data_IF_001946090066
#
_entry.id   IF_001946090066
#
_cell.length_a   1.000
_cell.length_b   1.000
_cell.length_c   1.000
_cell.angle_alpha   90.00
_cell.angle_beta   90.00
_cell.angle_gamma   90.00
#
_symmetry.space_group_name_H-M   'P 1'
#
loop_
_entity.id
_entity.type
_entity.pdbx_description
1 polymer ?
#
# COMPACT_ATOMS: atom_id res chain seq x y z
N UNK A 1 -10.05 2.87 6.53
CA UNK A 1 -9.68 2.52 5.20
C UNK A 1 -11.38 2.57 4.43
N UNK A 2 -11.40 3.16 3.21
CA UNK A 2 -12.71 3.05 2.75
C UNK A 2 -12.77 3.31 0.96
N UNK A 3 -13.32 2.42 0.48
CA UNK A 3 -12.98 2.11 -1.54
C UNK A 3 -13.84 3.79 -1.70
N UNK A 4 -13.54 4.38 -2.83
CA UNK A 4 -13.73 5.22 -3.45
C UNK A 4 -15.85 4.80 -3.85
N UNK A 5 -16.34 5.47 -4.47
CA UNK A 5 -17.52 5.25 -4.61
C UNK A 5 -17.39 5.04 -6.05
N UNK A 6 -18.19 4.30 -6.68
CA UNK A 6 -18.47 3.68 -8.62
C UNK A 6 -18.88 4.96 -9.01
N UNK A 7 -18.24 4.95 -10.57
CA UNK A 7 -18.66 6.16 -11.01
C UNK A 7 -19.69 5.86 -11.74
N UNK A 8 -21.07 6.71 -12.16
CA UNK A 8 -22.22 6.60 -12.64
C UNK A 8 -22.20 6.02 -14.24
N UNK A 9 -21.38 6.14 -14.89
CA UNK A 9 -21.78 5.89 -16.40
C UNK A 9 -19.64 5.08 -17.05
N UNK A 10 -18.83 6.48 -16.94
CA UNK A 10 -17.94 6.47 -17.68
C UNK A 10 -17.19 5.66 -16.67
N UNK A 11 -16.45 4.65 -16.93
CA UNK A 11 -15.41 4.12 -16.78
C UNK A 11 -15.82 3.10 -15.60
N UNK A 12 -16.95 2.75 -15.57
CA UNK A 12 -18.05 1.84 -14.80
C UNK A 12 -17.17 0.21 -14.69
N UNK A 13 -16.83 0.03 -15.95
CA UNK A 13 -16.54 -1.20 -16.29
C UNK A 13 -15.22 -1.53 -16.04
N UNK A 14 -14.15 -0.56 -15.98
CA UNK A 14 -13.00 -0.14 -15.44
C UNK A 14 -12.77 -0.42 -14.21
N UNK A 15 -13.89 0.30 -13.17
CA UNK A 15 -13.76 0.45 -11.57
C UNK A 15 -14.22 -1.38 -11.30
N UNK A 16 -15.08 -1.89 -11.61
CA UNK A 16 -15.41 -3.15 -11.37
C UNK A 16 -14.25 -4.13 -11.49
N UNK A 17 -13.47 -4.03 -12.94
CA UNK A 17 -12.29 -4.67 -12.84
C UNK A 17 -11.22 -4.46 -12.29
N UNK A 18 -11.01 -3.16 -11.59
CA UNK A 18 -10.18 -2.98 -10.53
C UNK A 18 -10.65 -3.29 -8.97
N UNK A 19 -12.41 -3.82 -9.18
CA UNK A 19 -12.53 -4.17 -7.50
C UNK A 19 -12.52 -5.33 -7.56
N UNK A 20 -12.23 -5.92 -8.63
CA UNK A 20 -12.53 -7.81 -8.43
C UNK A 20 -11.01 -8.35 -8.75
N UNK A 21 -9.99 -7.48 -9.12
CA UNK A 21 -8.65 -7.48 -9.56
C UNK A 21 -7.84 -7.78 -8.05
N UNK A 22 -7.75 -8.83 -7.16
CA UNK A 22 -7.37 -8.98 -6.06
C UNK A 22 -5.83 -9.67 -6.09
N UNK A 23 -5.74 -10.30 -6.86
CA UNK A 23 -4.44 -10.51 -6.97
C UNK A 23 -3.13 -10.13 -7.70
N UNK A 24 -2.44 -10.03 -7.21
CA UNK A 24 -0.91 -9.61 -7.28
C UNK A 24 0.32 -9.95 -8.03
N UNK A 25 0.53 -10.46 -8.46
CA UNK A 25 2.12 -11.31 -8.85
C UNK A 25 3.04 -10.86 -8.28
N UNK A 26 3.64 -11.99 -7.70
CA UNK A 26 5.31 -11.76 -6.72
C UNK A 26 6.12 -12.04 -7.33
N UNK A 27 7.38 -11.51 -7.37
CA UNK A 27 8.51 -12.13 -7.41
C UNK A 27 9.10 -13.57 -6.10
N UNK A 28 9.52 -14.36 -6.93
CA UNK A 28 10.15 -15.44 -6.28
C UNK A 28 11.12 -15.35 -5.38
N UNK A 29 11.53 -14.24 -5.29
CA UNK A 29 12.97 -13.88 -4.70
C UNK A 29 13.14 -13.10 -3.20
N UNK A 30 13.74 -13.12 -2.80
CA UNK A 30 13.93 -11.98 -1.18
C UNK A 30 14.10 -10.60 -1.48
N UNK A 31 14.22 -9.77 -2.76
CA UNK A 31 14.70 -8.65 -2.79
C UNK A 31 14.42 -7.15 -2.83
N UNK A 32 13.30 -7.66 -2.57
CA UNK A 32 12.15 -6.84 -2.20
C UNK A 32 12.06 -6.93 -0.42
N UNK A 33 12.12 -7.50 0.09
CA UNK A 33 11.94 -7.98 1.53
C UNK A 33 13.75 -7.02 2.28
N UNK A 34 15.03 -7.34 1.51
CA UNK A 34 16.30 -7.37 1.69
C UNK A 34 16.09 -5.50 1.30
N UNK A 35 15.76 -5.22 0.38
CA UNK A 35 15.95 -3.93 0.18
C UNK A 35 14.64 -2.97 1.51
N UNK A 36 13.55 -3.45 1.77
CA UNK A 36 12.41 -2.67 2.83
C UNK A 36 13.07 -3.11 4.51
N UNK A 37 14.26 -4.06 4.32
CA UNK A 37 14.68 -4.32 6.09
C UNK A 37 16.15 -2.45 5.76
N UNK A 38 16.74 -2.60 4.50
CA UNK A 38 17.56 -1.72 4.25
C UNK A 38 16.56 -0.14 4.22
N UNK A 39 15.48 0.31 4.16
CA UNK A 39 14.86 1.19 3.98
C UNK A 39 14.73 1.21 5.97
N UNK A 40 14.33 0.28 6.61
CA UNK A 40 13.89 0.16 8.09
C UNK A 40 14.97 0.42 8.93
N UNK A 41 16.43 0.31 8.41
CA UNK A 41 17.39 0.38 8.97
C UNK A 41 18.18 2.01 9.04
N UNK A 42 17.70 2.22 7.74
CA UNK A 42 17.79 3.86 7.73
C UNK A 42 16.71 4.90 8.09
N UNK A 43 15.34 4.65 8.44
CA UNK A 43 14.78 4.79 9.02
C UNK A 43 14.98 4.89 10.61
N UNK A 44 15.35 4.03 11.02
CA UNK A 44 15.67 3.60 12.61
C UNK A 44 16.80 4.70 13.00
N UNK A 45 18.05 4.52 12.04
CA UNK A 45 19.74 5.57 11.38
C UNK A 45 19.12 7.14 11.75
N UNK A 46 17.83 7.40 11.42
CA UNK A 46 17.57 9.15 11.20
C UNK A 46 18.11 9.28 9.43
N UNK A 47 18.51 8.45 8.49
CA UNK A 47 19.48 8.68 7.54
C UNK A 47 18.50 9.34 6.70
N UNK A 48 17.88 10.64 6.14
CA UNK A 48 17.16 10.86 5.30
C UNK A 48 17.59 10.18 3.98
N UNK A 49 18.74 10.92 3.48
CA UNK A 49 19.47 10.29 2.26
C UNK A 49 19.31 8.59 2.09
N UNK A 50 19.63 8.19 2.56
CA UNK A 50 19.86 6.27 2.78
C UNK A 50 18.30 5.55 2.96
N UNK A 51 17.40 6.47 3.28
CA UNK A 51 15.71 6.49 3.37
C UNK A 51 15.41 6.46 1.40
N UNK A 52 15.70 7.42 1.57
CA UNK A 52 15.45 7.43 -0.47
C UNK A 52 16.48 7.05 -1.01
N UNK A 53 17.63 6.79 -0.84
CA UNK A 53 18.09 5.63 -2.24
C UNK A 53 17.64 4.52 -1.89
N UNK A 54 17.49 3.73 -0.68
CA UNK A 54 16.86 2.41 -0.86
C UNK A 54 15.26 2.34 -1.11
N UNK A 55 14.64 3.42 -0.92
CA UNK A 55 13.32 3.48 -1.56
C UNK A 55 13.08 3.72 -2.61
N UNK A 56 13.96 4.13 -3.18
CA UNK A 56 14.00 4.83 -4.83
C UNK A 56 14.43 3.14 -5.49
N UNK A 57 15.18 2.41 -4.73
CA UNK A 57 15.62 1.01 -5.09
C UNK A 57 14.79 -0.05 -4.90
N UNK A 58 13.95 0.12 -4.52
CA UNK A 58 12.84 -0.68 -3.88
C UNK A 58 11.55 -0.59 -4.97
N UNK A 59 11.37 0.66 -5.90
CA UNK A 59 11.07 1.30 -6.79
C UNK A 59 10.85 0.50 -7.69
N UNK A 60 12.31 0.90 -8.32
CA UNK A 60 13.20 0.11 -9.52
C UNK A 60 13.26 -1.01 -9.71
N UNK A 61 13.31 -1.81 -8.50
CA UNK A 61 13.28 -3.06 -8.46
C UNK A 61 11.95 -3.61 -8.63
N UNK A 62 10.61 -3.29 -7.97
CA UNK A 62 9.14 -3.55 -8.44
C UNK A 62 8.79 -3.32 -9.99
N UNK A 63 9.30 -2.09 -10.01
CA UNK A 63 9.56 -1.57 -11.87
C UNK A 63 9.51 -2.56 -12.63
N UNK A 64 10.87 -3.02 -12.27
CA UNK A 64 11.77 -4.23 -13.34
C UNK A 64 11.33 -5.52 -13.60
N UNK A 65 10.21 -5.84 -12.37
CA UNK A 65 9.51 -7.58 -11.91
C UNK A 65 7.97 -7.14 -12.82
N UNK A 66 7.59 -5.81 -12.59
CA UNK A 66 6.22 -5.90 -13.60
C UNK A 66 6.17 -5.21 -14.65
N UNK A 67 7.82 -4.99 -14.94
CA UNK A 67 7.82 -4.30 -16.38
C UNK A 67 6.94 -3.55 -17.09
N UNK A 68 7.12 -2.58 -16.08
CA UNK A 68 5.98 -0.99 -16.46
C UNK A 68 7.63 0.09 -16.01
N UNK A 69 6.97 1.48 -16.51
CA UNK A 69 8.55 2.47 -16.16
C UNK A 69 8.86 2.79 -15.09
N UNK A 70 10.06 2.87 -14.40
CA UNK A 70 10.13 3.85 -13.49
C UNK A 70 9.70 4.59 -12.98
N UNK A 71 9.30 4.45 -12.25
CA UNK A 71 9.05 5.99 -11.10
C UNK A 71 9.81 6.89 -10.21
N UNK A 72 9.50 8.01 -10.26
CA UNK A 72 10.81 8.95 -9.55
C UNK A 72 9.84 9.19 -8.19
N UNK A 73 11.01 9.43 -7.12
CA UNK A 73 10.45 9.30 -5.73
C UNK A 73 11.17 10.78 -4.89
N UNK A 74 10.17 11.22 -4.28
CA UNK A 74 10.79 11.94 -2.96
C UNK A 74 9.88 11.57 -1.88
N UNK A 75 11.01 11.54 -0.81
CA UNK A 75 11.34 11.44 0.18
C UNK A 75 10.76 12.83 0.86
N UNK A 76 9.75 13.33 1.68
CA UNK A 76 9.26 14.71 2.15
C UNK A 76 9.54 14.72 3.80
N UNK A 77 10.05 15.61 4.18
CA UNK A 77 10.20 15.37 6.07
C UNK A 77 8.59 15.93 6.58
N UNK A 78 7.88 16.67 6.05
CA UNK A 78 6.75 16.70 7.55
C UNK A 78 5.49 16.64 6.70
N UNK A 79 4.60 15.58 6.50
CA UNK A 79 3.19 15.78 6.41
C UNK A 79 2.50 16.61 6.32
N UNK A 80 2.28 16.98 4.69
CA UNK A 80 1.09 18.08 5.02
C UNK A 80 -0.30 17.97 5.60
N UNK A 81 -0.83 19.23 6.54
CA UNK A 81 -2.48 18.80 6.99
C UNK A 81 -2.94 19.71 5.91
N UNK A 82 -4.32 18.40 5.70
CA UNK A 82 -5.29 18.83 4.90
C UNK A 82 -6.39 19.06 5.58
N UNK A 83 -6.78 20.82 5.34
CA UNK A 83 -8.09 20.87 6.68
C UNK A 83 -9.71 20.53 4.93
N UNK A 84 -10.23 19.95 5.78
CA UNK A 84 -11.97 20.31 4.99
C UNK A 84 -12.82 20.79 6.00
N UNK A 85 -13.68 21.19 5.38
CA UNK A 85 -14.81 21.71 6.11
C UNK A 85 -15.22 21.25 7.42
N UNK A 86 -15.33 20.06 7.56
CA UNK A 86 -15.44 19.09 8.75
C UNK A 86 -14.36 17.98 8.96
N UNK A 87 -13.59 18.12 8.22
CA UNK A 87 -12.03 17.20 8.98
C UNK A 87 -11.15 17.48 8.26
N UNK A 88 -9.85 17.08 9.66
CA UNK A 88 -8.35 17.55 8.79
C UNK A 88 -7.99 15.58 8.81
N UNK A 89 -7.12 16.01 7.96
CA UNK A 89 -6.35 14.76 7.61
C UNK A 89 -5.11 15.04 7.27
N UNK A 90 -3.94 13.76 7.76
CA UNK A 90 -2.54 14.05 6.91
C UNK A 90 -2.55 13.51 6.16
N UNK A 91 -1.55 13.51 4.60
CA UNK A 91 -1.66 13.28 3.62
C UNK A 91 -0.09 12.16 3.64
N UNK A 92 -0.45 11.33 3.91
CA UNK A 92 0.57 10.21 3.91
C UNK A 92 1.90 9.91 2.75
N UNK A 93 1.51 9.89 1.70
CA UNK A 93 1.92 9.68 -0.01
C UNK A 93 0.90 10.52 -0.68
N UNK A 94 1.53 10.57 -2.12
CA UNK A 94 1.21 10.38 -3.30
C UNK A 94 1.44 10.50 -4.60
N UNK A 95 0.77 9.84 -5.74
CA UNK A 95 1.21 9.61 -6.88
C UNK A 95 0.76 10.69 -7.63
N UNK A 96 1.42 10.91 -8.63
CA UNK A 96 1.39 11.88 -9.56
C UNK A 96 1.86 10.82 -11.64
N UNK A 97 0.86 10.69 -11.73
CA UNK A 97 0.93 10.12 -12.96
C UNK A 97 1.50 10.61 -14.10
N UNK A 98 1.40 12.27 -14.57
CA UNK A 98 1.92 13.00 -15.39
C UNK A 98 3.47 12.85 -15.13
N UNK A 99 3.87 13.00 -14.36
CA UNK A 99 5.13 13.09 -13.79
C UNK A 99 5.62 11.62 -13.24
N UNK A 100 4.75 10.89 -13.13
CA UNK A 100 5.45 9.04 -12.72
C UNK A 100 6.70 9.45 -11.54
N UNK A 101 6.21 10.34 -10.24
CA UNK A 101 6.52 10.41 -9.61
C UNK A 101 5.64 10.55 -8.04
N UNK A 102 6.48 9.33 -7.10
CA UNK A 102 5.67 9.05 -5.67
C UNK A 102 6.42 10.02 -4.83
N UNK A 103 5.60 10.57 -4.23
CA UNK A 103 5.86 11.45 -2.94
C UNK A 103 5.28 10.57 -1.54
N UNK A 104 6.38 10.62 -0.75
CA UNK A 104 6.31 9.92 0.95
C UNK A 104 6.73 10.83 1.96
N UNK A 105 6.05 11.07 2.79
CA UNK A 105 6.41 11.94 4.35
C UNK A 105 6.91 10.73 5.24
N UNK A 106 8.11 11.64 5.79
CA UNK A 106 8.50 10.35 6.98
C UNK A 106 8.14 11.13 8.47
N UNK A 107 7.73 12.06 8.16
CA UNK A 107 7.01 12.71 9.49
C UNK A 107 5.71 12.97 9.77
N UNK A 108 4.76 12.96 11.23
CA UNK A 108 4.10 13.14 11.30
C UNK A 108 3.50 14.98 10.79
N UNK A 109 2.47 15.26 10.83
CA UNK A 109 2.05 16.46 10.65
C UNK A 109 2.20 17.42 12.13
N UNK A 110 1.57 16.89 12.89
CA UNK A 110 1.31 17.74 14.30
C UNK A 110 2.72 17.42 15.16
N UNK A 111 3.06 16.35 15.52
CA UNK A 111 4.03 15.92 16.28
C UNK A 111 5.42 16.16 15.79
N UNK A 112 5.83 15.80 14.21
CA UNK A 112 6.59 15.95 13.20
C UNK A 112 7.61 14.55 13.78
N UNK A 113 6.94 13.84 14.86
CA UNK A 113 7.83 12.39 15.12
C UNK A 113 7.96 11.41 13.62
N UNK A 114 8.96 11.08 13.75
CA UNK A 114 9.33 9.76 12.35
C UNK A 114 8.00 9.00 12.41
N UNK A 115 7.88 8.78 11.52
CA UNK A 115 6.50 7.61 11.16
C UNK A 115 6.85 6.14 11.34
N UNK A 116 6.19 5.23 11.78
CA UNK A 116 6.71 3.64 11.87
C UNK A 116 7.13 3.45 10.45
N UNK A 117 8.25 2.50 10.54
CA UNK A 117 8.64 1.70 9.64
C UNK A 117 7.52 1.10 8.31
N UNK A 118 6.39 0.14 9.58
CA UNK A 118 5.32 -0.27 8.60
C UNK A 118 4.39 0.65 8.07
N UNK A 119 4.33 2.02 8.80
CA UNK A 119 3.44 2.91 7.81
C UNK A 119 3.80 3.57 6.96
N UNK A 120 5.17 3.85 6.70
CA UNK A 120 5.74 4.13 5.70
C UNK A 120 5.86 2.85 4.30
N UNK A 121 6.47 2.09 4.63
CA UNK A 121 6.17 0.79 3.56
C UNK A 121 4.87 0.82 3.20
N UNK A 122 3.89 0.65 4.24
CA UNK A 122 2.57 0.86 3.08
C UNK A 122 2.06 1.82 2.20
N UNK A 123 2.72 2.99 3.16
CA UNK A 123 2.65 3.88 1.88
C UNK A 123 2.99 4.56 0.68
N UNK A 124 4.28 3.57 0.26
CA UNK A 124 5.14 3.24 -0.89
C UNK A 124 4.50 2.25 -1.58
N UNK A 125 4.22 0.95 -0.96
CA UNK A 125 3.34 0.07 -1.16
C UNK A 125 2.28 0.26 -2.81
N UNK A 126 1.66 1.35 -1.25
CA UNK A 126 0.15 2.16 -2.17
C UNK A 126 0.42 3.16 -2.95
N UNK A 127 1.09 3.77 -3.03
CA UNK A 127 1.87 4.91 -4.03
C UNK A 127 2.31 4.33 -5.15
N UNK A 128 2.80 3.02 -4.81
CA UNK A 128 3.21 2.33 -6.16
C UNK A 128 2.35 1.52 -6.62
N UNK A 129 0.67 0.78 -5.86
CA UNK A 129 -0.18 0.22 -6.68
C UNK A 129 -0.88 1.25 -7.50
N UNK A 130 -0.79 2.72 -7.48
CA UNK A 130 -0.99 3.30 -8.12
C UNK A 130 -0.82 3.73 -9.19
N UNK A 131 0.39 3.39 -9.27
CA UNK A 131 1.46 3.25 -10.45
C UNK A 131 1.19 2.22 -11.50
N UNK A 132 1.30 0.95 -10.76
CA UNK A 132 0.84 -0.47 -11.35
C UNK A 132 -0.85 -0.28 -12.14
N UNK A 133 -1.78 0.79 -11.38
CA UNK A 133 -2.95 0.60 -11.75
C UNK A 133 -2.92 1.53 -13.31
N UNK A 134 -2.47 2.12 -13.56
CA UNK A 134 -2.05 3.39 -15.07
C UNK A 134 -1.07 1.96 -16.19
N UNK A 135 0.08 1.52 -14.88
CA UNK A 135 0.79 1.16 -16.29
C UNK A 135 1.29 -0.39 -16.44
N UNK A 136 0.40 -0.96 -15.12
CA UNK A 136 0.46 -2.29 -15.47
C UNK A 136 -0.49 -2.79 -15.66
N UNK A 137 -1.59 -2.25 -15.46
CA UNK A 137 -3.55 -2.88 -15.67
C UNK A 137 -4.09 -1.60 -16.45
N UNK A 138 -3.49 -0.72 -16.99
CA UNK A 138 -3.99 0.01 -17.83
C UNK A 138 -5.63 0.41 -17.71
N UNK A 139 -5.65 0.68 -16.54
CA UNK A 139 -6.80 1.49 -15.91
C UNK A 139 -7.22 2.85 -16.67
N UNK A 140 -8.27 3.27 -16.60
CA UNK A 140 -7.80 4.98 -17.09
C UNK A 140 -7.98 5.59 -16.10
N UNK A 141 -8.09 5.08 -14.79
CA UNK A 141 -7.95 5.96 -13.00
C UNK A 141 -7.51 5.04 -12.20
N UNK A 142 -7.20 5.21 -11.18
CA UNK A 142 -6.53 4.67 -10.19
C UNK A 142 -7.58 4.58 -9.26
N UNK A 143 -8.63 4.02 -8.62
CA UNK A 143 -9.58 3.93 -7.42
C UNK A 143 -9.07 2.92 -6.45
N UNK A 144 -9.20 3.84 -5.33
CA UNK A 144 -9.15 2.88 -4.10
C UNK A 144 -10.47 1.86 -3.94
N UNK A 145 -10.64 0.68 -4.53
CA UNK A 145 -11.31 -0.12 -4.72
C UNK A 145 -11.14 -1.21 -3.29
N UNK A 146 -11.47 -2.34 -3.37
CA UNK A 146 -11.06 -3.29 -2.61
C UNK A 146 -10.00 -4.07 -3.16
N UNK A 147 -10.45 -4.53 -4.72
CA UNK A 147 -8.98 -5.33 -5.16
C UNK A 147 -7.37 -4.49 -5.36
N UNK A 148 -7.60 -2.57 -5.02
CA UNK A 148 -6.75 -2.13 -5.03
C UNK A 148 -6.02 -2.18 -3.71
N UNK A 149 -7.05 -2.23 -2.49
CA UNK A 149 -6.53 -2.58 -1.15
C UNK A 149 -6.28 -3.52 -0.92
N UNK A 150 -6.28 -4.72 -1.77
CA UNK A 150 -6.15 -6.04 -1.48
C UNK A 150 -4.82 -6.30 -2.22
N UNK A 151 -4.26 -5.74 -3.56
CA UNK A 151 -3.25 -5.33 -4.30
C UNK A 151 -2.34 -4.77 -3.33
N UNK A 152 -2.54 -3.89 -2.53
CA UNK A 152 -1.71 -2.80 -1.68
C UNK A 152 -1.02 -3.82 -0.76
N UNK A 153 -2.17 -4.70 0.01
CA UNK A 153 -1.98 -5.62 0.72
C UNK A 153 -0.97 -6.70 0.79
N UNK A 154 -0.75 -7.28 -0.88
CA UNK A 154 -0.43 -8.24 -1.07
C UNK A 154 1.51 -7.69 -1.05
N UNK A 155 1.57 -6.86 -1.65
CA UNK A 155 2.84 -6.18 -2.17
C UNK A 155 4.19 -5.99 -0.65
N UNK A 156 3.01 -5.19 0.37
CA UNK A 156 3.45 -4.76 1.59
C UNK A 156 3.51 -6.06 2.37
N UNK A 157 2.98 -6.98 2.45
CA UNK A 157 3.15 -8.08 3.18
C UNK A 157 4.46 -8.85 2.58
N UNK A 158 4.69 -8.74 1.38
CA UNK A 158 5.23 -9.88 0.38
C UNK A 158 7.03 -8.75 1.10
N UNK A 159 6.93 -7.42 0.46
CA UNK A 159 7.88 -6.32 1.42
C UNK A 159 8.51 -6.60 2.76
N UNK A 160 7.68 -6.84 3.81
CA UNK A 160 7.74 -6.86 4.85
C UNK A 160 8.12 -8.19 5.21
N UNK A 161 8.27 -9.20 5.07
CA UNK A 161 7.98 -10.59 5.09
C UNK A 161 7.23 -10.98 6.26
N UNK A 162 5.87 -10.91 6.25
CA UNK A 162 5.34 -11.10 7.09
C UNK A 162 3.84 -11.76 6.54
N UNK A 163 2.95 -12.84 6.95
CA UNK A 163 1.62 -13.45 6.66
C UNK A 163 0.62 -12.54 6.05
N UNK A 164 0.08 -12.42 4.74
CA UNK A 164 -0.90 -11.47 4.53
C UNK A 164 -2.52 -11.69 5.52
N UNK A 165 -2.93 -10.49 5.88
CA UNK A 165 -3.88 -10.87 6.72
C UNK A 165 -5.13 -10.54 5.67
N UNK A 166 -6.22 -11.95 5.87
CA UNK A 166 -7.52 -11.84 4.95
C UNK A 166 -8.54 -10.29 5.06
N UNK A 167 -9.12 -9.27 4.36
CA UNK A 167 -9.42 -8.06 4.69
C UNK A 167 -10.79 -8.57 4.95
N UNK A 168 -11.57 -8.08 5.75
CA UNK A 168 -13.36 -7.91 5.95
C UNK A 168 -13.79 -6.63 5.78
N UNK A 169 -14.28 -6.91 4.69
CA UNK A 169 -15.14 -5.69 4.40
C UNK A 169 -16.20 -5.78 4.66
N UNK A 170 -16.92 -4.46 5.00
CA UNK A 170 -18.21 -4.39 5.26
C UNK A 170 -19.28 -2.88 4.83
N UNK A 171 -20.46 -3.37 4.03
CA UNK A 171 -20.91 -2.49 3.24
C UNK A 171 -21.09 -1.38 4.17
N UNK A 172 -21.25 0.06 3.23
CA UNK A 172 -21.59 1.54 3.83
C UNK A 172 -22.39 2.13 2.34
N UNK A 173 -22.45 3.18 3.23
CA UNK A 173 -23.85 4.45 2.17
C UNK A 173 -22.74 4.60 0.92
N UNK A 174 -23.60 4.81 0.28
CA UNK A 174 -22.47 5.03 -1.49
C UNK A 174 -22.08 4.07 -2.15
N UNK A 175 -22.67 2.89 -1.93
CA UNK A 175 -22.10 1.41 -2.33
C UNK A 175 -20.83 1.85 -2.13
N UNK A 176 -20.07 1.98 -1.38
CA UNK A 176 -18.61 2.33 -1.01
C UNK A 176 -18.59 0.52 0.14
N UNK A 177 -17.67 0.77 0.29
CA UNK A 177 -16.81 -0.29 1.37
C UNK A 177 -15.69 -0.41 2.24
N UNK A 178 -15.81 -0.47 3.57
CA UNK A 178 -14.96 -0.14 4.66
C UNK A 178 -14.33 -1.20 4.96
N UNK A 179 -12.67 -1.56 5.24
CA UNK A 179 -12.31 -2.47 5.74
C UNK A 179 -12.42 -2.52 7.56
N UNK A 180 -13.48 -3.32 8.10
CA UNK A 180 -13.24 -4.05 9.64
C UNK A 180 -12.06 -3.86 10.21
N UNK A 181 -10.87 -3.54 10.27
CA UNK A 181 -9.57 -4.45 11.40
C UNK A 181 -9.83 -4.79 12.50
N UNK A 182 -11.34 -4.42 13.60
CA UNK A 182 -11.40 -5.37 14.39
C UNK A 182 -11.45 -6.82 13.57
N UNK A 183 -11.93 -7.05 13.09
CA UNK A 183 -12.90 -8.38 12.34
C UNK A 183 -11.55 -8.91 11.88
N UNK A 184 -10.91 -8.06 10.54
CA UNK A 184 -9.65 -8.67 10.08
C UNK A 184 -8.30 -8.82 11.42
N UNK A 185 -7.97 -8.29 12.29
CA UNK A 185 -7.26 -8.85 13.20
C UNK A 185 -7.26 -10.33 13.90
N UNK A 186 -8.85 -10.43 14.26
CA UNK A 186 -9.21 -11.52 14.79
C UNK A 186 -9.18 -12.92 13.99
N UNK A 187 -9.51 -12.75 13.09
CA UNK A 187 -9.58 -13.83 11.83
C UNK A 187 -7.82 -14.00 11.47
N UNK A 188 -6.95 -12.55 11.68
CA UNK A 188 -5.58 -13.62 11.61
C UNK A 188 -5.35 -14.38 12.72
N UNK A 189 -5.43 -13.96 13.90
CA UNK A 189 -4.88 -14.90 15.23
C UNK A 189 -5.50 -16.33 14.79
N UNK A 190 -6.86 -16.36 14.59
CA UNK A 190 -7.47 -17.55 14.58
C UNK A 190 -6.69 -18.22 13.67
N UNK A 191 -6.52 -18.00 12.10
CA UNK A 191 -5.94 -18.37 11.40
C UNK A 191 -4.50 -19.48 11.90
N UNK A 192 -3.50 -18.16 12.58
CA UNK A 192 -1.91 -18.57 13.13
C UNK A 192 -2.41 -19.52 14.12
N UNK A 193 -3.62 -19.56 15.44
CA UNK A 193 -3.64 -20.58 15.96
C UNK A 193 -4.16 -22.01 15.67
N UNK A 194 -4.32 -21.88 14.42
CA UNK A 194 -5.08 -23.21 13.19
C UNK A 194 -3.93 -23.66 12.60
N UNK A 195 -2.56 -23.15 12.67
CA UNK A 195 -1.51 -23.79 12.12
C UNK A 195 -0.56 -24.27 13.03
N UNK A 196 -0.36 -23.57 14.20
CA UNK A 196 0.56 -24.23 15.21
C UNK A 196 -0.73 -25.22 15.75
N UNK A 197 -1.68 -25.91 16.18
CA UNK A 197 -2.20 -27.10 16.33
C UNK A 197 -1.07 -28.26 15.76
N UNK A 198 -0.70 -29.33 16.81
CA UNK A 198 -0.20 -30.64 16.46
C UNK A 198 -0.77 -31.18 15.95
N UNK A 199 -0.59 -31.73 14.76
CA UNK A 199 -1.23 -33.14 14.08
C UNK A 199 -1.45 -34.02 15.23
N UNK A 200 -2.46 -34.30 15.50
CA UNK A 200 -2.74 -35.50 16.18
C UNK A 200 -2.40 -36.87 15.67
N UNK A 201 -1.35 -37.44 15.45
CA UNK A 201 -0.78 -38.86 14.97
C UNK A 201 -2.42 -39.70 15.52
N UNK A 202 -3.17 -40.21 14.41
CA UNK A 202 -3.92 -41.42 14.40
C UNK A 202 -2.92 -42.41 14.49
#
# INVERSE_FOLDING_TARGET
MLTDAPPRRKNLRAFIESDELHALPLPNDDRLLRIAGAIESAMKAGKPAKVLDASQEFLTTASSFYQVRKCGLRVLAVRPLRVREYSTFELFGDYHPDTILIRVWMRTAVHKRVTSFGTFLSTLCHEFCHHLDFHKFRFPDSWHTRGFYERTAVLYHHAKGTTRKRLVWVPVKGRRWRIDWQRTNQAAVQASAKSEAPIKDM
#
